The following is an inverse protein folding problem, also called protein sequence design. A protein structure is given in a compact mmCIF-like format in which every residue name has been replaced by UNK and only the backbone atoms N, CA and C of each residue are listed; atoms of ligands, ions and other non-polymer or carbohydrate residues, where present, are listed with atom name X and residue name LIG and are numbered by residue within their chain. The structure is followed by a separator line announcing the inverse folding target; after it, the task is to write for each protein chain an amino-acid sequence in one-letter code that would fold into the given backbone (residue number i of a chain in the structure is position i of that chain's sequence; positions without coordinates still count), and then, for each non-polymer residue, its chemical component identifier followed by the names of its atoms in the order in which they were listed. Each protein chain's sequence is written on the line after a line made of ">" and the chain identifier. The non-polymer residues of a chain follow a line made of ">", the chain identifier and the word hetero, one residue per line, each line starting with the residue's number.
data_IF_946028005376
#
_entry.id   IF_946028005376
#
_cell.length_a   1.000
_cell.length_b   1.000
_cell.length_c   1.000
_cell.angle_alpha   90.00
_cell.angle_beta   90.00
_cell.angle_gamma   90.00
#
_symmetry.space_group_name_H-M   'P 1'
#
loop_
_entity.id
_entity.type
_entity.pdbx_description
1 polymer ?
#
# COMPACT_ATOMS: atom_id res chain seq x y z
N UNK A 1 61.75 7.42 -19.94
CA UNK A 1 61.14 6.53 -20.09
C UNK A 1 59.89 6.14 -19.69
N UNK A 2 58.68 7.27 -20.03
CA UNK A 2 57.91 7.79 -19.35
C UNK A 2 56.67 6.42 -18.96
N UNK A 3 55.83 6.07 -17.88
CA UNK A 3 55.13 5.00 -16.84
C UNK A 3 54.11 5.11 -17.73
N UNK A 4 53.32 4.26 -18.10
CA UNK A 4 51.94 3.69 -18.51
C UNK A 4 51.66 2.30 -18.69
N UNK A 5 51.53 2.01 -17.05
CA UNK A 5 50.79 1.34 -17.18
C UNK A 5 48.99 1.50 -17.10
N UNK A 6 48.25 0.53 -17.56
CA UNK A 6 46.85 1.07 -17.75
C UNK A 6 46.26 0.63 -16.23
N UNK A 7 45.93 1.78 -16.01
CA UNK A 7 45.18 1.73 -14.51
C UNK A 7 43.88 0.95 -15.25
N UNK A 8 43.35 0.01 -15.21
CA UNK A 8 42.00 -0.48 -15.35
C UNK A 8 41.35 -0.33 -13.78
N UNK A 9 40.93 0.76 -13.82
CA UNK A 9 40.16 1.17 -12.49
C UNK A 9 39.07 0.54 -12.15
N UNK A 10 39.02 0.07 -11.38
CA UNK A 10 37.99 -1.61 -11.15
C UNK A 10 36.56 -1.12 -11.13
N UNK A 11 35.98 -0.79 -12.42
CA UNK A 11 34.85 -0.80 -12.58
C UNK A 11 34.23 -2.13 -11.63
N UNK A 12 33.60 -1.50 -10.56
CA UNK A 12 32.26 -2.33 -9.30
C UNK A 12 31.03 -2.53 -10.16
N UNK A 13 31.25 -3.69 -10.57
CA UNK A 13 30.01 -4.50 -11.38
C UNK A 13 29.06 -3.91 -10.52
N UNK A 14 27.56 -3.32 -10.71
CA UNK A 14 26.49 -2.49 -10.12
C UNK A 14 26.16 -3.72 -9.37
N UNK A 15 26.30 -3.62 -7.75
CA UNK A 15 25.86 -4.39 -6.73
C UNK A 15 24.35 -4.88 -6.72
N UNK A 16 23.88 -5.82 -6.83
CA UNK A 16 22.67 -6.07 -7.26
C UNK A 16 21.60 -5.53 -6.41
N UNK A 17 20.23 -5.41 -6.94
CA UNK A 17 19.58 -4.85 -6.15
C UNK A 17 18.97 -5.67 -4.96
N UNK A 18 19.06 -5.52 -3.82
CA UNK A 18 18.50 -6.57 -3.16
C UNK A 18 17.96 -5.68 -1.81
N UNK A 19 16.67 -6.27 -1.42
CA UNK A 19 15.68 -5.63 -0.26
C UNK A 19 16.08 -6.49 0.97
N UNK A 20 15.77 -5.58 1.86
CA UNK A 20 16.25 -5.66 3.33
C UNK A 20 15.69 -7.31 4.00
N UNK A 21 16.11 -8.25 4.37
CA UNK A 21 15.38 -9.34 4.68
C UNK A 21 14.07 -9.45 5.59
N UNK A 22 13.90 -8.04 6.21
CA UNK A 22 12.36 -7.56 7.02
C UNK A 22 11.19 -7.53 5.45
N UNK A 23 12.12 -6.87 4.51
CA UNK A 23 11.16 -6.37 3.67
C UNK A 23 10.63 -7.72 2.35
N UNK A 24 11.47 -8.64 2.31
CA UNK A 24 12.04 -10.03 1.93
C UNK A 24 10.55 -10.82 2.44
N UNK A 25 10.42 -11.06 3.56
CA UNK A 25 9.59 -11.78 4.72
C UNK A 25 8.96 -10.94 4.55
N UNK A 26 8.13 -9.86 4.32
CA UNK A 26 6.56 -9.20 4.92
C UNK A 26 5.76 -9.43 5.04
N UNK A 27 5.64 -10.35 3.41
CA UNK A 27 4.18 -10.75 3.22
C UNK A 27 3.94 -11.85 4.75
N UNK A 28 5.35 -12.77 5.11
CA UNK A 28 5.11 -13.66 5.99
C UNK A 28 4.82 -12.94 7.39
N UNK A 29 5.26 -11.92 7.69
CA UNK A 29 5.15 -11.08 8.92
C UNK A 29 4.12 -10.27 9.48
N UNK A 30 3.46 -10.25 7.78
CA UNK A 30 1.80 -9.63 7.94
C UNK A 30 1.02 -10.83 7.92
N UNK A 31 1.09 -11.95 7.81
CA UNK A 31 0.28 -12.96 8.11
C UNK A 31 0.66 -13.63 9.52
N UNK A 32 1.37 -13.49 9.50
CA UNK A 32 1.84 -14.01 11.68
C UNK A 32 1.75 -12.60 12.44
N UNK A 33 1.25 -11.23 12.16
CA UNK A 33 0.70 -10.20 13.11
C UNK A 33 -0.80 -10.61 12.75
N UNK A 34 -1.46 -11.13 11.38
CA UNK A 34 -2.87 -11.29 11.21
C UNK A 34 -3.36 -12.01 12.52
N UNK A 35 -2.53 -13.35 12.29
CA UNK A 35 -2.90 -14.41 12.69
C UNK A 35 -2.80 -14.24 14.77
N UNK A 36 -1.49 -13.71 15.46
CA UNK A 36 -1.14 -13.33 16.07
C UNK A 36 -2.58 -11.83 16.81
N UNK A 37 -2.78 -11.09 16.21
CA UNK A 37 -4.17 -10.21 16.41
C UNK A 37 -4.89 -10.74 16.43
N UNK A 38 -5.46 -11.87 15.57
CA UNK A 38 -6.93 -12.75 15.82
C UNK A 38 -6.60 -13.47 17.05
N UNK A 39 -5.74 -13.91 17.63
CA UNK A 39 -5.50 -14.85 18.38
C UNK A 39 -5.84 -13.76 19.59
N UNK A 40 -5.31 -12.48 19.50
CA UNK A 40 -5.47 -11.77 21.10
C UNK A 40 -7.07 -11.57 21.37
N UNK A 41 -7.49 -11.00 19.72
CA UNK A 41 -9.32 -10.81 19.84
C UNK A 41 -10.12 -11.37 20.25
N UNK A 42 -9.77 -12.69 20.01
CA UNK A 42 -10.53 -13.86 20.44
C UNK A 42 -10.63 -14.23 21.84
N UNK A 43 -8.99 -14.67 22.35
CA UNK A 43 -8.63 -14.77 23.67
C UNK A 43 -8.85 -13.64 24.60
N UNK A 44 -9.01 -12.56 24.39
CA UNK A 44 -8.98 -11.03 25.35
C UNK A 44 -9.83 -10.64 24.98
N UNK A 45 -11.29 -10.56 24.44
CA UNK A 45 -12.42 -9.51 23.87
C UNK A 45 -12.28 -8.34 24.91
N UNK A 46 -12.30 -8.05 26.31
CA UNK A 46 -12.59 -7.41 26.86
C UNK A 46 -11.76 -6.10 26.88
N UNK A 47 -9.89 -6.12 26.63
CA UNK A 47 -9.14 -4.92 26.51
C UNK A 47 -9.44 -4.56 24.81
N UNK A 48 -9.57 -5.87 24.33
CA UNK A 48 -9.82 -5.35 22.75
C UNK A 48 -10.99 -4.39 22.25
N UNK A 49 -12.13 -4.32 23.32
CA UNK A 49 -13.61 -3.49 23.14
C UNK A 49 -12.61 -2.65 23.38
N UNK A 50 -12.29 -2.41 24.75
CA UNK A 50 -12.11 -1.21 25.44
C UNK A 50 -10.94 -0.06 24.66
N UNK A 51 -10.49 -0.80 23.96
CA UNK A 51 -9.30 -0.28 22.57
C UNK A 51 -10.35 0.39 21.77
N UNK A 52 -11.82 -0.73 21.10
CA UNK A 52 -12.33 -0.24 20.68
C UNK A 52 -13.15 1.00 20.83
N UNK A 53 -13.39 1.26 21.99
CA UNK A 53 -14.51 2.51 22.57
C UNK A 53 -13.58 3.54 22.76
N UNK A 54 -12.45 3.68 22.79
CA UNK A 54 -11.50 4.68 22.75
C UNK A 54 -11.71 5.71 21.23
N UNK A 55 -13.11 6.37 21.14
CA UNK A 55 -13.57 7.17 20.46
C UNK A 55 -12.99 8.68 20.01
N UNK A 56 -12.10 9.05 19.22
CA UNK A 56 -12.14 10.73 19.44
C UNK A 56 -13.45 11.69 20.07
N UNK A 57 -14.30 11.14 19.00
CA UNK A 57 -15.78 11.79 19.33
C UNK A 57 -16.81 10.98 19.27
N UNK A 58 -17.41 10.93 20.71
CA UNK A 58 -18.56 10.30 21.03
C UNK A 58 -19.88 9.98 19.71
N UNK A 59 -19.74 9.09 19.18
CA UNK A 59 -20.35 8.51 17.89
C UNK A 59 -19.89 9.01 16.57
N UNK A 60 -18.10 8.74 16.31
CA UNK A 60 -17.70 8.58 15.67
C UNK A 60 -16.88 6.85 15.39
N UNK A 61 -17.29 6.35 14.45
CA UNK A 61 -16.54 4.81 14.14
C UNK A 61 -14.99 5.10 13.95
N UNK A 62 -14.43 6.01 14.53
CA UNK A 62 -12.67 6.35 14.36
C UNK A 62 -12.11 6.20 15.32
N UNK A 63 -11.48 5.02 15.70
CA UNK A 63 -10.76 4.23 17.02
C UNK A 63 -9.58 5.60 17.18
N UNK A 64 -9.37 6.11 18.28
CA UNK A 64 -8.43 6.52 18.21
C UNK A 64 -6.46 6.51 17.90
N UNK A 65 -6.66 5.21 18.75
CA UNK A 65 -5.47 4.15 18.32
C UNK A 65 -4.87 4.36 17.11
N UNK A 66 -6.01 3.33 16.18
CA UNK A 66 -5.85 3.22 15.00
C UNK A 66 -5.78 4.87 13.85
N UNK A 67 -6.30 5.80 14.36
CA UNK A 67 -6.12 7.11 13.94
C UNK A 67 -4.33 7.57 14.32
N UNK A 68 -3.95 7.33 15.33
CA UNK A 68 -2.40 8.03 15.90
C UNK A 68 -1.42 6.76 14.84
N UNK A 69 -2.00 5.52 14.82
CA UNK A 69 -1.15 4.54 13.85
C UNK A 69 -1.07 4.81 11.97
N UNK A 70 -2.41 4.88 11.91
CA UNK A 70 -2.12 5.44 10.69
C UNK A 70 -1.45 6.65 10.38
N UNK A 71 -1.58 7.60 11.30
CA UNK A 71 -0.99 9.17 10.87
C UNK A 71 0.51 8.32 10.93
N UNK A 72 0.98 7.96 11.88
CA UNK A 72 2.30 7.63 12.22
C UNK A 72 2.83 6.83 10.46
N UNK A 73 2.15 6.02 10.24
CA UNK A 73 2.31 5.43 8.77
C UNK A 73 2.50 5.68 7.60
N UNK A 74 1.68 7.50 7.49
CA UNK A 74 1.40 8.25 6.70
C UNK A 74 3.01 9.51 6.53
N UNK A 75 3.07 9.51 7.58
CA UNK A 75 3.92 10.51 8.08
C UNK A 75 5.46 10.56 7.33
N UNK A 76 6.47 9.29 7.37
CA UNK A 76 7.59 9.01 6.53
C UNK A 76 7.45 8.88 5.41
N UNK A 77 5.85 8.72 4.73
CA UNK A 77 6.05 8.64 3.27
C UNK A 77 5.75 10.15 2.41
N UNK A 78 5.16 11.11 3.38
CA UNK A 78 5.01 12.21 3.02
C UNK A 78 6.42 12.54 3.21
N UNK A 79 7.29 12.39 3.58
CA UNK A 79 8.93 13.12 3.76
C UNK A 79 9.71 12.91 2.93
N UNK A 80 9.40 11.63 2.00
CA UNK A 80 10.04 11.08 0.72
C UNK A 80 9.44 11.57 -0.42
N UNK A 81 8.58 12.43 -0.62
CA UNK A 81 8.13 13.27 -1.74
C UNK A 81 8.87 14.43 -1.83
N UNK A 82 9.48 14.56 -3.24
CA UNK A 82 10.51 15.45 -3.58
C UNK A 82 9.38 16.24 -4.77
N UNK A 83 8.74 17.47 -4.02
CA UNK A 83 8.60 18.72 -4.56
C UNK A 83 8.73 19.16 -5.30
N UNK A 84 10.09 19.33 -5.97
CA UNK A 84 10.76 19.84 -7.25
C UNK A 84 10.68 18.72 -8.21
N UNK A 85 10.71 17.46 -8.04
CA UNK A 85 10.01 16.38 -8.79
C UNK A 85 8.93 16.74 -9.69
N UNK A 86 8.01 16.97 -8.43
CA UNK A 86 6.49 16.92 -8.82
C UNK A 86 6.51 17.79 -10.20
N UNK A 87 7.33 19.19 -10.24
CA UNK A 87 7.31 20.22 -11.68
C UNK A 87 7.73 19.24 -12.74
N UNK A 88 8.22 18.19 -12.59
CA UNK A 88 8.93 17.03 -13.97
C UNK A 88 8.16 16.13 -14.94
N UNK A 89 7.11 16.23 -13.92
CA UNK A 89 6.12 14.75 -14.08
C UNK A 89 5.34 15.20 -15.18
N UNK A 90 4.89 16.43 -14.76
CA UNK A 90 3.66 17.37 -16.21
C UNK A 90 4.66 17.42 -17.39
N UNK A 91 6.15 17.00 -17.80
CA UNK A 91 6.49 16.81 -18.70
C UNK A 91 6.63 15.58 -19.94
N UNK A 92 5.97 14.13 -18.67
CA UNK A 92 5.82 13.29 -19.60
C UNK A 92 4.11 13.05 -19.12
N UNK A 93 2.81 13.33 -19.77
CA UNK A 93 2.00 13.44 -19.75
C UNK A 93 1.15 12.64 -20.18
N UNK A 94 1.44 11.29 -20.87
CA UNK A 94 0.95 10.23 -21.45
C UNK A 94 1.08 8.68 -20.20
N UNK A 95 2.23 9.20 -19.67
CA UNK A 95 2.22 7.92 -18.82
C UNK A 95 1.47 8.37 -17.53
N UNK A 96 1.75 9.69 -16.94
CA UNK A 96 0.58 9.87 -16.23
C UNK A 96 -0.67 9.84 -16.38
N UNK A 97 -1.02 9.89 -17.44
CA UNK A 97 -2.74 9.61 -17.89
C UNK A 97 -3.11 8.25 -18.05
N UNK A 98 -2.29 7.68 -18.02
CA UNK A 98 -2.66 5.79 -18.07
C UNK A 98 -2.46 5.35 -17.17
N UNK A 99 -1.87 5.68 -16.24
CA UNK A 99 -1.80 5.99 -14.26
C UNK A 99 -3.10 5.97 -13.65
N UNK A 100 -3.54 7.49 -14.43
CA UNK A 100 -4.60 8.03 -13.59
C UNK A 100 -6.07 7.13 -13.89
N UNK A 101 -6.19 6.73 -15.51
CA UNK A 101 -6.70 5.82 -16.14
C UNK A 101 -7.30 4.70 -15.42
N UNK A 102 -5.87 4.34 -15.23
CA UNK A 102 -5.93 2.56 -14.58
C UNK A 102 -6.42 2.70 -13.00
N UNK A 103 -5.62 3.58 -12.12
CA UNK A 103 -6.39 4.38 -10.68
C UNK A 103 -7.90 4.39 -10.36
N UNK A 104 -8.65 5.15 -11.75
CA UNK A 104 -9.55 5.85 -11.53
C UNK A 104 -10.59 5.22 -12.04
N UNK A 105 -10.49 4.34 -13.34
CA UNK A 105 -11.21 4.13 -14.02
C UNK A 105 -10.92 2.63 -13.71
N UNK A 106 -10.21 1.95 -14.47
CA UNK A 106 -10.00 0.58 -13.95
C UNK A 106 -9.79 -0.32 -12.80
N UNK A 107 -9.50 0.28 -11.82
CA UNK A 107 -9.48 -0.54 -10.65
C UNK A 107 -10.43 -0.40 -9.74
N UNK A 108 -11.18 1.41 -9.55
CA UNK A 108 -12.34 0.61 -8.71
C UNK A 108 -13.51 0.08 -9.63
N UNK A 109 -13.88 0.06 -10.81
CA UNK A 109 -15.10 -0.86 -11.86
C UNK A 109 -14.31 -1.94 -12.05
N UNK A 110 -13.51 -2.59 -11.72
CA UNK A 110 -13.00 -4.00 -12.10
C UNK A 110 -13.21 -4.56 -10.43
N UNK A 111 -13.18 -3.71 -9.78
CA UNK A 111 -13.14 -4.08 -7.68
C UNK A 111 -14.44 -4.27 -7.50
N UNK A 112 -15.59 -3.49 -7.92
CA UNK A 112 -16.85 -3.27 -7.82
C UNK A 112 -17.36 -4.48 -8.82
N UNK A 113 -16.67 -4.87 -9.80
CA UNK A 113 -17.56 -5.79 -10.70
C UNK A 113 -17.34 -7.33 -9.88
N UNK A 114 -16.32 -7.40 -9.25
CA UNK A 114 -15.72 -8.47 -8.84
C UNK A 114 -16.40 -8.72 -7.39
N UNK A 115 -16.37 -7.48 -6.58
CA UNK A 115 -17.17 -7.43 -5.53
C UNK A 115 -18.40 -7.90 -5.80
N UNK A 116 -19.65 -7.71 -6.59
CA UNK A 116 -20.84 -7.63 -6.99
C UNK A 116 -20.60 -9.33 -7.26
N UNK A 117 -20.09 -9.81 -7.98
CA UNK A 117 -19.93 -10.93 -8.54
C UNK A 117 -19.66 -12.17 -7.31
N UNK A 118 -18.59 -11.78 -6.87
CA UNK A 118 -18.74 -12.50 -5.38
C UNK A 118 -19.59 -12.36 -4.44
N UNK A 119 -19.52 -11.65 -3.91
CA UNK A 119 -20.15 -10.89 -2.60
C UNK A 119 -22.18 -11.16 -2.81
N UNK A 120 -22.28 -10.60 -3.93
CA UNK A 120 -23.73 -10.82 -4.67
C UNK A 120 -24.27 -12.42 -5.06
N UNK A 121 -23.21 -12.79 -5.99
CA UNK A 121 -23.57 -14.24 -6.66
C UNK A 121 -23.13 -15.42 -6.07
N UNK A 122 -21.91 -15.78 -5.83
CA UNK A 122 -20.99 -16.58 -6.41
C UNK A 122 -20.99 -17.07 -4.38
N UNK A 123 -20.93 -16.30 -3.59
CA UNK A 123 -21.54 -16.42 -2.05
C UNK A 123 -22.57 -16.28 -1.50
N UNK A 124 -23.49 -15.41 -2.10
CA UNK A 124 -25.10 -14.92 -1.93
C UNK A 124 -25.28 -16.13 -0.96
N UNK A 125 -25.60 -17.37 -1.08
CA UNK A 125 -25.84 -18.46 -0.17
C UNK A 125 -25.10 -18.32 1.46
N UNK A 126 -23.64 -17.95 1.20
CA UNK A 126 -22.69 -18.14 2.62
C UNK A 126 -22.69 -16.74 3.00
N UNK A 127 -22.97 -15.54 2.62
CA UNK A 127 -23.00 -14.57 3.30
C UNK A 127 -24.37 -13.68 3.66
N UNK A 128 -24.35 -12.92 4.86
CA UNK A 128 -26.09 -12.35 5.05
C UNK A 128 -26.14 -11.26 3.79
N UNK A 129 -27.20 -10.48 3.50
CA UNK A 129 -27.30 -9.55 2.77
C UNK A 129 -26.68 -8.28 2.96
N UNK A 130 -26.79 -7.86 4.60
CA UNK A 130 -26.16 -7.23 5.36
C UNK A 130 -25.17 -7.01 5.32
N UNK A 131 -23.93 -7.86 5.43
CA UNK A 131 -22.79 -8.00 5.41
C UNK A 131 -22.17 -7.99 4.00
N UNK A 132 -22.49 -8.35 3.17
CA UNK A 132 -22.37 -8.39 1.85
C UNK A 132 -22.47 -6.93 1.41
N UNK A 133 -23.36 -6.50 1.80
CA UNK A 133 -23.66 -4.71 1.16
C UNK A 133 -21.86 -3.50 1.57
N UNK A 134 -21.88 -4.25 3.48
CA UNK A 134 -20.76 -3.71 4.28
C UNK A 134 -19.79 -3.84 2.95
N UNK A 135 -19.20 -5.28 3.26
CA UNK A 135 -18.03 -5.81 2.71
C UNK A 135 -17.59 -4.93 1.27
N UNK A 136 -18.69 -5.04 0.20
CA UNK A 136 -18.59 -4.28 -0.75
C UNK A 136 -18.32 -2.51 -0.47
N UNK A 137 -18.71 -2.11 -0.05
CA UNK A 137 -18.85 -0.81 0.34
C UNK A 137 -17.31 -0.74 0.56
N UNK A 138 -16.56 -1.73 1.70
CA UNK A 138 -15.16 -1.84 2.44
C UNK A 138 -14.19 -2.14 0.82
N UNK A 139 -14.66 -2.77 0.03
CA UNK A 139 -13.77 -3.10 -1.26
C UNK A 139 -13.64 -2.07 -2.18
N UNK A 140 -15.02 -1.03 -2.45
CA UNK A 140 -14.78 -0.19 -3.24
C UNK A 140 -14.20 1.30 -2.70
N UNK A 141 -14.14 1.46 -1.19
CA UNK A 141 -13.02 2.30 -1.18
C UNK A 141 -11.50 2.00 -0.53
N UNK A 142 -11.25 0.96 -0.47
CA UNK A 142 -9.91 0.07 -0.66
C UNK A 142 -9.02 0.02 -2.04
N UNK A 143 -10.32 0.05 -3.13
CA UNK A 143 -10.00 0.02 -4.62
C UNK A 143 -9.66 1.61 -4.72
N UNK A 144 -10.44 2.96 -4.16
CA UNK A 144 -9.84 3.96 -4.36
C UNK A 144 -8.69 4.79 -3.79
N UNK A 145 -8.01 3.90 -2.71
CA UNK A 145 -6.95 4.35 -2.21
C UNK A 145 -6.01 4.11 -3.02
N UNK A 146 -5.06 5.07 -2.98
CA UNK A 146 -3.65 4.96 -4.32
C UNK A 146 -3.00 3.76 -3.10
N UNK A 147 -1.58 3.36 -3.67
CA UNK A 147 -0.98 2.62 -2.74
C UNK A 147 0.48 3.27 -3.32
N UNK A 148 0.89 3.87 -2.41
CA UNK A 148 2.50 5.14 -2.57
C UNK A 148 3.39 4.25 -2.08
N UNK A 149 3.33 3.21 -0.87
CA UNK A 149 4.66 2.77 -0.80
C UNK A 149 5.23 1.18 -1.79
N UNK A 150 4.01 0.81 -1.81
CA UNK A 150 4.24 -0.53 -3.15
C UNK A 150 5.08 0.21 -4.04
N UNK A 151 4.07 0.93 -4.94
CA UNK A 151 4.49 1.49 -6.13
C UNK A 151 6.26 1.99 -6.12
N UNK A 152 6.42 2.62 -5.03
CA UNK A 152 8.20 2.90 -4.82
C UNK A 152 8.75 1.83 -4.81
N UNK A 153 8.76 0.78 -4.15
CA UNK A 153 9.60 -0.34 -3.84
C UNK A 153 9.08 -1.27 -5.47
N UNK A 154 8.24 -1.12 -5.90
CA UNK A 154 8.37 -1.91 -7.71
C UNK A 154 9.07 -1.12 -8.41
N UNK A 155 8.82 0.50 -7.97
CA UNK A 155 9.70 1.42 -9.01
C UNK A 155 11.44 0.78 -9.11
N UNK A 156 11.72 0.82 -7.51
CA UNK A 156 12.88 0.89 -7.46
C UNK A 156 13.41 -0.35 -7.87
N UNK A 157 12.77 -1.46 -7.71
CA UNK A 157 12.98 -2.93 -8.33
C UNK A 157 13.20 -3.23 -9.67
N UNK A 158 12.16 -2.24 -10.89
CA UNK A 158 11.91 -2.54 -12.10
C UNK A 158 12.85 -1.44 -13.00
N UNK A 159 14.08 -0.74 -12.23
CA UNK A 159 15.18 0.48 -12.60
C UNK A 159 13.93 1.85 -13.22
N UNK A 160 12.55 1.44 -12.36
CA UNK A 160 11.63 3.04 -12.91
C UNK A 160 12.10 4.24 -12.33
N UNK A 161 11.59 5.28 -12.52
CA UNK A 161 11.71 6.36 -11.86
C UNK A 161 10.67 6.71 -10.66
N UNK A 162 10.92 6.32 -9.23
CA UNK A 162 10.37 6.32 -8.34
C UNK A 162 9.43 7.85 -8.09
N UNK A 163 10.03 8.89 -8.66
CA UNK A 163 9.31 10.31 -8.59
C UNK A 163 8.36 10.39 -9.14
N UNK A 164 8.42 10.29 -10.36
CA UNK A 164 7.89 9.75 -11.51
C UNK A 164 6.27 9.03 -11.03
N UNK A 165 6.82 7.92 -10.84
CA UNK A 165 5.23 7.17 -10.21
C UNK A 165 4.12 7.49 -8.73
N UNK A 166 4.95 8.42 -8.02
CA UNK A 166 4.77 8.60 -6.89
C UNK A 166 3.61 9.41 -6.98
N UNK A 167 4.31 10.74 -8.33
CA UNK A 167 3.34 12.17 -8.64
C UNK A 167 2.33 11.64 -8.86
#
# INVERSE_FOLDING_TARGET
>A
MNNETPILTGARLPEPKRLAFFERYLSLWVVLCMGVGLAIGLGFPGPVQALGAMEFVRGSHVNAPIAVLIWLMIYPMMLKIDFGALRGVARKPVGLGVTLFVNWVVKPFSMALFGWLFLRVAFAGWIAPEEAQQYYAGLIILAAAPCTAMVFVWSYLTDGDPAYTLA
#
